data_IF_583928662885
#
_entry.id   IF_583928662885
#
_cell.length_a   1.000
_cell.length_b   1.000
_cell.length_c   1.000
_cell.angle_alpha   90.00
_cell.angle_beta   90.00
_cell.angle_gamma   90.00
#
_symmetry.space_group_name_H-M   'P 1'
#
loop_
_entity.id
_entity.type
_entity.pdbx_description
1 polymer ?
#
# COMPACT_ATOMS: atom_id res chain seq x y z
N UNK A 1 4.92 1.47 -17.80
CA UNK A 1 6.00 2.02 -16.89
C UNK A 1 7.81 1.48 -17.44
N UNK A 2 8.44 2.61 -16.93
CA UNK A 2 9.72 2.70 -17.04
C UNK A 2 10.92 2.35 -15.45
N UNK A 3 12.06 1.92 -15.73
CA UNK A 3 12.27 1.93 -14.78
C UNK A 3 12.73 3.25 -13.98
N UNK A 4 12.94 3.93 -13.98
CA UNK A 4 12.66 5.23 -13.34
C UNK A 4 11.35 5.82 -12.73
N UNK A 5 10.24 5.97 -13.28
CA UNK A 5 8.99 5.64 -12.42
C UNK A 5 8.91 4.63 -11.34
N UNK A 6 9.32 3.43 -11.37
CA UNK A 6 9.54 2.66 -10.05
C UNK A 6 10.08 3.75 -9.29
N UNK A 7 11.51 3.46 -9.46
CA UNK A 7 12.44 4.61 -8.74
C UNK A 7 11.66 5.98 -8.23
N UNK A 8 10.91 6.68 -9.15
CA UNK A 8 10.30 7.58 -8.12
C UNK A 8 8.95 6.91 -7.52
N UNK A 9 8.37 6.21 -7.85
CA UNK A 9 7.59 5.69 -7.16
C UNK A 9 7.42 5.06 -5.34
N UNK A 10 8.81 4.69 -5.51
CA UNK A 10 9.65 4.15 -4.84
C UNK A 10 9.99 5.52 -3.44
N UNK A 11 10.55 6.64 -4.02
CA UNK A 11 10.66 7.84 -3.60
C UNK A 11 9.18 8.32 -2.88
N UNK A 12 8.69 8.79 -3.93
CA UNK A 12 6.95 9.13 -3.60
C UNK A 12 5.83 8.39 -2.01
N UNK A 13 6.65 7.04 -2.27
CA UNK A 13 5.80 6.28 -1.10
C UNK A 13 7.01 6.09 -0.19
N UNK A 14 8.14 6.14 -0.14
CA UNK A 14 9.02 6.68 1.15
C UNK A 14 8.72 7.83 1.99
N UNK A 15 8.55 9.21 0.78
CA UNK A 15 7.94 10.09 1.33
C UNK A 15 6.66 9.92 2.20
N UNK A 16 5.48 9.82 1.41
CA UNK A 16 4.02 9.39 2.41
C UNK A 16 3.67 8.44 3.20
N UNK A 17 5.34 7.63 2.99
CA UNK A 17 5.15 6.34 4.72
C UNK A 17 5.71 7.12 5.97
N UNK A 18 6.70 8.40 5.67
CA UNK A 18 7.32 9.17 6.88
C UNK A 18 6.26 10.43 6.82
N UNK A 19 5.99 10.88 5.80
CA UNK A 19 4.73 12.24 6.76
C UNK A 19 3.82 12.12 7.13
N UNK A 20 2.87 11.26 6.21
CA UNK A 20 1.30 10.72 6.72
C UNK A 20 1.33 9.78 7.17
N UNK A 21 2.29 8.48 7.36
CA UNK A 21 2.03 7.82 8.26
C UNK A 21 2.68 7.49 9.16
N UNK A 22 3.43 8.18 9.59
CA UNK A 22 4.64 8.32 10.69
C UNK A 22 6.08 7.09 10.85
N UNK A 23 5.98 6.10 9.59
CA UNK A 23 6.69 5.51 9.54
C UNK A 23 8.89 6.28 9.32
N UNK A 24 9.19 6.13 10.21
CA UNK A 24 10.49 6.76 9.92
C UNK A 24 11.20 5.69 9.47
N UNK A 25 12.05 6.07 8.27
CA UNK A 25 12.83 5.59 7.49
C UNK A 25 12.27 4.02 7.32
N UNK A 26 11.18 3.90 6.67
CA UNK A 26 10.29 3.04 5.61
C UNK A 26 11.08 2.02 4.65
N UNK A 27 11.03 0.93 5.06
CA UNK A 27 11.53 -0.11 4.05
C UNK A 27 10.92 -0.36 2.97
N UNK A 28 11.31 0.04 1.66
CA UNK A 28 11.29 0.01 0.67
C UNK A 28 11.79 -1.08 -0.07
N UNK A 29 10.70 -1.72 -0.93
CA UNK A 29 10.79 -3.14 -1.49
C UNK A 29 10.33 -3.16 -2.71
N UNK A 30 10.64 -3.83 -3.65
CA UNK A 30 10.33 -4.02 -5.35
C UNK A 30 10.01 -5.64 -5.11
N UNK A 31 8.25 -5.70 -5.69
CA UNK A 31 7.84 -6.66 -6.19
C UNK A 31 8.46 -7.88 -7.13
N UNK A 32 8.65 -8.13 -6.82
CA UNK A 32 9.36 -9.49 -8.23
C UNK A 32 9.04 -10.91 -7.72
N UNK A 33 9.20 -11.53 -8.68
CA UNK A 33 9.15 -13.04 -8.81
C UNK A 33 10.36 -13.93 -7.88
N UNK A 34 10.99 -13.19 -7.22
CA UNK A 34 12.19 -13.83 -6.27
C UNK A 34 12.88 -12.85 -5.64
N UNK A 35 13.11 -13.43 -4.39
CA UNK A 35 14.33 -12.33 -3.37
C UNK A 35 15.67 -12.22 -4.01
N UNK A 36 16.10 -12.95 -4.97
CA UNK A 36 17.29 -13.01 -5.55
C UNK A 36 17.58 -12.18 -6.36
N UNK A 37 18.97 -10.80 -6.13
CA UNK A 37 19.22 -9.67 -7.49
C UNK A 37 19.41 -10.62 -8.84
N UNK A 38 18.88 -9.58 -9.83
CA UNK A 38 18.89 -10.12 -10.97
C UNK A 38 17.26 -10.86 -11.57
N UNK A 39 16.64 -11.55 -10.15
CA UNK A 39 15.48 -11.94 -10.85
C UNK A 39 14.76 -10.33 -11.00
N UNK A 40 13.28 -11.46 -11.91
CA UNK A 40 12.43 -10.33 -12.43
C UNK A 40 12.75 -10.17 -14.02
N UNK A 41 11.85 -8.91 -14.78
CA UNK A 41 11.91 -8.83 -16.12
C UNK A 41 13.22 -7.70 -15.78
N UNK A 42 13.66 -6.93 -17.03
CA UNK A 42 14.30 -6.01 -17.64
C UNK A 42 13.95 -4.65 -16.76
N UNK A 43 12.65 -4.60 -16.65
CA UNK A 43 11.96 -3.39 -15.53
C UNK A 43 12.20 -3.10 -13.84
N UNK A 44 11.94 -4.53 -13.40
CA UNK A 44 12.43 -4.76 -12.65
C UNK A 44 13.81 -4.45 -12.08
N UNK A 45 14.44 -5.27 -12.77
CA UNK A 45 15.78 -5.16 -12.60
C UNK A 45 16.46 -4.13 -12.58
N UNK A 46 16.39 -3.48 -13.81
CA UNK A 46 16.61 -1.60 -13.62
C UNK A 46 16.18 -0.77 -12.43
N UNK A 47 14.93 -1.20 -12.61
CA UNK A 47 14.65 -0.73 -11.07
C UNK A 47 15.22 -0.95 -10.04
N UNK A 48 15.64 -1.64 -9.74
CA UNK A 48 16.18 -2.20 -8.12
C UNK A 48 17.58 -1.40 -8.09
N UNK A 49 18.49 -1.80 -9.26
CA UNK A 49 19.77 -0.76 -9.35
C UNK A 49 19.21 0.45 -9.30
N UNK A 50 18.43 1.13 -9.62
CA UNK A 50 18.55 2.39 -9.05
C UNK A 50 18.07 3.07 -7.76
N UNK A 51 16.87 2.17 -7.39
CA UNK A 51 17.03 2.02 -5.95
C UNK A 51 17.81 1.98 -4.83
N UNK A 52 18.61 0.93 -5.15
CA UNK A 52 19.55 -0.14 -4.72
C UNK A 52 20.86 1.40 -4.49
N UNK A 53 20.89 2.13 -5.44
CA UNK A 53 22.09 3.57 -5.85
C UNK A 53 21.27 4.52 -5.43
N UNK A 54 20.14 4.61 -4.30
CA UNK A 54 19.98 5.52 -3.79
C UNK A 54 19.59 6.00 -2.40
N UNK A 55 19.25 7.22 -1.75
CA UNK A 55 19.25 7.33 -0.43
C UNK A 55 18.13 6.75 0.44
N UNK A 56 17.24 6.01 0.06
CA UNK A 56 16.16 5.28 0.64
C UNK A 56 16.77 4.12 1.13
N UNK A 57 15.75 3.60 2.27
CA UNK A 57 16.06 2.32 2.78
C UNK A 57 15.43 1.06 1.72
N UNK A 58 16.39 0.60 1.03
CA UNK A 58 16.02 0.01 0.13
C UNK A 58 16.30 -1.46 0.53
N UNK A 59 15.26 -2.23 0.86
CA UNK A 59 15.05 -3.74 1.39
C UNK A 59 15.50 -4.97 0.40
N UNK A 60 15.50 -4.53 -0.89
CA UNK A 60 15.50 -5.43 -1.91
C UNK A 60 14.54 -5.93 -2.65
N UNK A 61 14.46 -6.92 -3.07
CA UNK A 61 13.26 -7.86 -3.89
C UNK A 61 11.90 -8.28 -3.04
N UNK A 62 10.87 -8.47 -2.78
CA UNK A 62 10.25 -9.41 -2.10
C UNK A 62 8.99 -10.10 -3.31
N UNK A 63 8.58 -11.09 -2.31
CA UNK A 63 7.46 -11.65 -3.66
C UNK A 63 6.15 -11.44 -2.83
N UNK A 64 4.99 -11.70 -3.61
CA UNK A 64 3.49 -11.64 -2.99
C UNK A 64 3.45 -11.82 -1.49
N UNK A 65 3.77 -12.93 -1.40
CA UNK A 65 3.37 -13.66 0.20
C UNK A 65 4.26 -12.55 1.23
N UNK A 66 5.33 -12.31 1.20
CA UNK A 66 5.65 -11.14 2.26
C UNK A 66 5.14 -9.66 2.47
N UNK A 67 4.19 -9.34 1.20
CA UNK A 67 3.38 -8.15 1.93
C UNK A 67 2.59 -8.39 2.63
N UNK A 68 1.83 -9.92 2.61
CA UNK A 68 0.59 -10.15 3.58
C UNK A 68 2.10 -10.32 4.82
N UNK A 69 2.92 -11.01 4.99
CA UNK A 69 4.00 -11.24 6.13
C UNK A 69 4.38 -9.60 6.99
N UNK A 70 4.30 -8.02 6.13
CA UNK A 70 4.33 -6.72 6.29
C UNK A 70 6.09 -6.87 6.63
N UNK A 71 6.52 -7.73 6.08
CA UNK A 71 8.63 -7.41 5.42
C UNK A 71 8.55 -6.45 5.47
N UNK A 72 7.96 -5.32 4.49
CA UNK A 72 8.48 -4.23 3.70
C UNK A 72 7.30 -3.06 4.01
N UNK A 73 6.96 -1.71 4.45
CA UNK A 73 6.50 -0.86 4.85
C UNK A 73 6.19 0.33 3.13
N UNK A 74 6.54 -0.11 2.51
CA UNK A 74 6.31 0.21 0.85
C UNK A 74 7.21 -0.87 -0.12
N UNK A 75 5.93 -1.27 -0.87
CA UNK A 75 5.96 -2.23 -1.63
C UNK A 75 5.87 -1.37 -2.99
N UNK A 76 7.04 -1.69 -4.07
CA UNK A 76 7.25 -0.58 -5.51
C UNK A 76 6.55 -1.64 -6.67
N UNK A 77 5.51 -1.53 -7.25
CA UNK A 77 5.33 -2.25 -8.84
C UNK A 77 4.46 -1.55 -9.60
N UNK A 78 4.92 -1.76 -10.75
CA UNK A 78 4.11 -1.43 -11.86
C UNK A 78 2.83 -1.51 -11.93
N UNK A 79 1.47 -0.43 -12.43
CA UNK A 79 0.43 -0.39 -12.33
C UNK A 79 -0.38 -1.30 -12.71
N UNK A 80 0.19 -2.80 -13.35
CA UNK A 80 -0.58 -3.71 -14.15
C UNK A 80 -0.66 -5.17 -13.04
N UNK A 81 0.87 -4.98 -12.73
CA UNK A 81 0.68 -5.68 -11.52
C UNK A 81 0.23 -5.82 -10.31
N UNK A 82 0.73 -4.39 -9.91
CA UNK A 82 -0.43 -3.59 -8.50
C UNK A 82 -1.90 -3.83 -8.81
N UNK A 83 -2.50 -3.56 -9.52
CA UNK A 83 -3.35 -3.21 -9.74
C UNK A 83 -3.96 -5.07 -9.83
N UNK A 84 -3.51 -5.57 -9.98
CA UNK A 84 -3.50 -7.10 -10.47
C UNK A 84 -3.72 -7.80 -8.79
N UNK A 85 -2.70 -7.34 -8.20
CA UNK A 85 -2.51 -8.03 -7.22
C UNK A 85 -3.49 -7.14 -6.00
N UNK A 86 -3.79 -6.05 -6.05
CA UNK A 86 -5.24 -5.48 -4.84
C UNK A 86 -6.13 -6.44 -5.26
N UNK A 87 -6.52 -6.06 -6.56
CA UNK A 87 -7.91 -7.42 -6.89
C UNK A 87 -7.93 -8.59 -6.78
N UNK A 88 -6.74 -8.92 -6.79
CA UNK A 88 -6.61 -10.58 -5.91
C UNK A 88 -6.59 -10.87 -4.48
N UNK A 89 -6.15 -9.41 -3.77
CA UNK A 89 -6.38 -9.60 -2.59
C UNK A 89 -7.92 -9.46 -1.63
N UNK A 90 -8.14 -8.48 -2.65
CA UNK A 90 -10.03 -7.77 -2.25
C UNK A 90 -10.72 -9.18 -2.89
N UNK A 91 -10.14 -10.31 -3.96
CA UNK A 91 -11.04 -10.84 -3.87
C UNK A 91 -10.93 -12.62 -2.93
N UNK A 92 -9.80 -12.74 -2.35
CA UNK A 92 -9.55 -13.37 -1.82
C UNK A 92 -10.35 -13.35 -0.05
N UNK A 93 -10.40 -12.08 -0.12
CA UNK A 93 -11.06 -11.19 1.07
C UNK A 93 -12.33 -11.64 0.79
N UNK A 94 -13.31 -11.19 -0.08
CA UNK A 94 -14.90 -11.74 -0.25
C UNK A 94 -14.76 -13.05 -0.33
N UNK A 95 -14.14 -14.17 -1.06
CA UNK A 95 -14.20 -15.37 -0.81
C UNK A 95 -14.22 -15.73 0.56
N UNK A 96 -13.04 -15.12 1.56
CA UNK A 96 -13.09 -15.82 2.66
C UNK A 96 -14.03 -15.88 3.47
N UNK A 97 -15.19 -14.26 3.27
CA UNK A 97 -16.19 -13.63 4.15
C UNK A 97 -17.29 -14.69 3.77
N UNK A 98 -17.37 -15.36 2.40
CA UNK A 98 -18.70 -15.56 1.93
C UNK A 98 -18.55 -17.57 2.17
N UNK A 99 -17.16 -18.05 2.40
CA UNK A 99 -17.30 -19.43 3.21
C UNK A 99 -17.81 -19.61 4.34
N UNK A 100 -17.15 -18.37 5.24
CA UNK A 100 -17.55 -18.22 6.63
C UNK A 100 -19.01 -17.93 6.65
N UNK A 101 -19.64 -17.27 5.86
CA UNK A 101 -20.98 -17.37 5.61
C UNK A 101 -22.16 -18.27 5.41
N UNK A 102 -21.18 -19.51 4.76
CA UNK A 102 -22.26 -20.40 4.00
C UNK A 102 -22.07 -22.06 5.12
N UNK A 103 -20.54 -21.86 5.65
CA UNK A 103 -20.36 -22.75 6.76
C UNK A 103 -20.52 -22.10 7.71
N UNK A 104 -21.44 -21.49 8.32
CA UNK A 104 -21.72 -20.63 9.50
C UNK A 104 -23.56 -21.30 9.56
N UNK A 105 -23.76 -22.63 9.23
CA UNK A 105 -25.09 -23.00 10.00
C UNK A 105 -26.02 -22.45 11.15
N UNK A 106 -27.17 -22.40 11.20
CA UNK A 106 -27.83 -21.77 11.68
C UNK A 106 -27.96 -21.49 13.74
N UNK A 107 -26.37 -22.67 14.24
CA UNK A 107 -25.83 -22.34 14.77
C UNK A 107 -24.74 -21.98 14.75
N UNK A 108 -24.78 -19.99 15.23
CA UNK A 108 -23.41 -19.37 15.35
C UNK A 108 -23.85 -17.88 15.49
N UNK A 109 -24.96 -17.44 16.11
CA UNK A 109 -24.68 -15.77 16.20
C UNK A 109 -23.59 -15.49 17.03
N UNK A 110 -23.68 -16.03 18.42
CA UNK A 110 -22.36 -15.75 19.45
C UNK A 110 -21.04 -16.57 18.85
N UNK A 111 -21.44 -17.41 18.29
CA UNK A 111 -19.51 -17.78 18.06
C UNK A 111 -19.41 -16.42 16.90
N UNK A 112 -20.16 -16.48 15.72
CA UNK A 112 -20.08 -14.68 14.93
C UNK A 112 -19.49 -13.60 15.67
N UNK A 113 -20.36 -13.09 16.92
CA UNK A 113 -20.09 -12.24 17.74
C UNK A 113 -18.70 -12.47 18.65
N UNK A 114 -18.44 -13.60 19.50
CA UNK A 114 -16.74 -13.42 19.95
C UNK A 114 -15.99 -13.57 18.43
N UNK A 115 -16.12 -14.25 17.31
CA UNK A 115 -15.64 -14.20 16.26
C UNK A 115 -15.07 -12.66 15.76
N UNK A 116 -16.15 -11.99 16.18
CA UNK A 116 -15.90 -10.42 15.51
C UNK A 116 -15.30 -9.33 16.71
N UNK A 117 -15.29 -10.10 18.08
CA UNK A 117 -14.97 -9.52 18.91
C UNK A 117 -13.09 -9.94 19.06
N UNK A 118 -12.75 -11.01 18.49
CA UNK A 118 -11.49 -11.38 18.37
C UNK A 118 -10.85 -10.82 16.96
N UNK A 119 -11.42 -11.25 15.55
CA UNK A 119 -11.19 -10.47 14.83
C UNK A 119 -11.22 -8.93 14.63
N UNK A 120 -11.82 -7.72 15.62
CA UNK A 120 -12.13 -6.55 15.43
C UNK A 120 -10.68 -5.73 14.82
N UNK A 121 -9.89 -6.28 15.12
CA UNK A 121 -8.29 -5.71 15.06
C UNK A 121 -8.19 -6.12 13.85
N UNK A 122 -8.14 -7.21 12.95
CA UNK A 122 -7.97 -7.75 12.04
C UNK A 122 -9.19 -7.08 10.62
N UNK A 123 -10.06 -6.82 11.13
CA UNK A 123 -11.28 -6.43 10.09
C UNK A 123 -10.98 -5.09 10.44
N UNK A 124 -10.55 -4.19 11.10
CA UNK A 124 -10.41 -2.78 10.66
C UNK A 124 -8.97 -2.85 10.34
N UNK A 125 -7.75 -3.47 9.94
CA UNK A 125 -6.87 -3.52 9.40
C UNK A 125 -7.11 -3.54 7.97
N UNK A 126 -8.12 -4.51 7.23
CA UNK A 126 -9.02 -4.90 6.17
C UNK A 126 -10.09 -3.62 5.72
N UNK A 127 -10.39 -3.04 6.49
CA UNK A 127 -11.64 -1.80 6.37
C UNK A 127 -11.06 -0.90 5.24
N UNK A 128 -10.85 -0.90 3.97
CA UNK A 128 -10.57 0.78 3.21
C UNK A 128 -11.09 1.71 3.70
N UNK A 129 -12.30 1.87 4.58
CA UNK A 129 -12.75 2.81 5.22
C UNK A 129 -12.04 3.26 6.07
N UNK A 130 -10.91 2.84 6.80
CA UNK A 130 -9.93 3.40 8.10
C UNK A 130 -8.69 4.60 7.33
N UNK A 131 -8.97 3.77 6.07
CA UNK A 131 -7.77 5.01 5.15
C UNK A 131 -8.33 6.07 4.69
N UNK A 132 -9.84 5.54 4.11
CA UNK A 132 -10.41 7.12 3.35
C UNK A 132 -10.37 6.95 2.49
N UNK A 133 -9.52 7.18 1.70
CA UNK A 133 -8.90 6.84 -0.10
C UNK A 133 -7.05 6.57 -0.30
N UNK A 134 -7.27 6.43 -1.66
CA UNK A 134 -5.81 6.53 -2.32
C UNK A 134 -5.56 7.31 -2.60
N UNK A 135 -4.37 7.68 -2.10
CA UNK A 135 -3.76 8.82 -2.66
C UNK A 135 -2.74 9.28 -3.94
N UNK A 136 -2.96 9.95 -4.72
CA UNK A 136 -2.66 9.99 -6.24
C UNK A 136 -1.47 11.05 -6.16
N UNK A 137 -0.58 10.25 -5.67
CA UNK A 137 1.29 10.99 -5.69
C UNK A 137 1.49 11.39 -7.13
N UNK A 138 2.16 12.66 -7.39
CA UNK A 138 3.27 13.53 -8.46
C UNK A 138 2.33 14.28 -9.05
N UNK A 139 1.51 14.59 -8.52
CA UNK A 139 0.89 15.46 -8.98
C UNK A 139 0.87 16.97 -8.38
N UNK A 140 0.73 18.51 -9.25
CA UNK A 140 1.03 19.63 -8.43
C UNK A 140 0.07 20.01 -7.63
N UNK A 141 -0.34 18.68 -6.42
CA UNK A 141 -1.57 19.17 -5.10
C UNK A 141 -1.91 18.02 -4.49
N UNK A 142 -2.41 17.93 -3.92
CA UNK A 142 -2.81 16.96 -2.59
C UNK A 142 -4.23 16.04 -3.21
N UNK A 143 -4.26 14.87 -4.03
CA UNK A 143 -5.64 14.36 -4.48
C UNK A 143 -5.54 13.02 -3.52
N UNK A 144 -6.41 12.65 -3.52
CA UNK A 144 -7.23 11.46 -2.52
C UNK A 144 -8.14 11.08 -3.62
N UNK A 145 -8.17 9.82 -4.02
CA UNK A 145 -9.67 9.06 -4.62
C UNK A 145 -9.96 8.21 -3.26
N UNK A 146 -11.64 8.49 -3.67
CA UNK A 146 -12.20 7.56 -2.64
C UNK A 146 -12.94 6.37 -3.76
N UNK A 147 -13.55 5.36 -3.15
CA UNK A 147 -14.08 4.60 -3.83
C UNK A 147 -15.70 5.01 -4.31
N UNK A 148 -16.26 4.69 -5.34
CA UNK A 148 -17.92 5.30 -5.30
C UNK A 148 -18.59 4.61 -4.58
N UNK A 149 -18.06 3.50 -3.32
CA UNK A 149 -19.30 3.12 -2.31
C UNK A 149 -18.88 3.64 -0.96
N UNK A 150 -18.03 4.74 -0.92
CA UNK A 150 -17.28 5.14 0.10
C UNK A 150 -18.38 6.32 1.14
N UNK A 151 -18.43 5.74 2.04
CA UNK A 151 -19.55 6.14 2.96
C UNK A 151 -18.49 7.51 4.27
N UNK A 152 -19.57 8.57 4.58
CA UNK A 152 -19.40 9.01 5.25
C UNK A 152 -17.93 8.90 6.53
N UNK A 153 -17.93 8.07 6.99
CA UNK A 153 -16.78 8.13 7.67
C UNK A 153 -15.24 7.74 6.50
N UNK A 154 -15.40 6.64 5.59
CA UNK A 154 -14.38 7.03 4.34
C UNK A 154 -14.11 8.24 4.14
N UNK A 155 -15.05 9.32 3.57
CA UNK A 155 -14.82 10.64 3.09
C UNK A 155 -14.43 11.60 4.37
N UNK A 156 -14.73 11.17 5.53
CA UNK A 156 -14.06 12.11 6.31
C UNK A 156 -12.21 11.74 6.99
N UNK A 157 -11.76 10.56 6.87
CA UNK A 157 -11.31 9.77 6.84
C UNK A 157 -10.08 10.40 5.39
N UNK A 158 -10.69 10.54 4.21
CA UNK A 158 -9.65 10.70 3.42
C UNK A 158 -9.43 12.40 3.42
N UNK A 159 -10.46 13.34 3.62
CA UNK A 159 -10.64 14.54 3.85
C UNK A 159 -9.10 14.84 5.37
N UNK A 160 -9.12 13.75 6.28
CA UNK A 160 -8.11 13.70 7.47
C UNK A 160 -6.74 13.87 6.40
N UNK A 161 -6.59 12.52 5.36
CA UNK A 161 -5.17 12.24 4.97
C UNK A 161 -4.88 13.66 4.19
N UNK A 162 -6.07 14.05 3.65
CA UNK A 162 -5.84 15.26 2.77
C UNK A 162 -5.14 16.24 3.61
N UNK A 163 -5.25 16.71 4.57
CA UNK A 163 -5.00 17.68 5.43
C UNK A 163 -3.66 17.40 6.23
N UNK A 164 -3.46 16.10 6.65
CA UNK A 164 -1.70 16.16 7.17
C UNK A 164 -0.74 16.30 5.26
N UNK A 165 -1.15 15.34 4.90
CA UNK A 165 -0.63 15.75 3.46
C UNK A 165 -0.07 17.07 3.26
N UNK A 166 -1.18 17.65 3.05
CA UNK A 166 -1.34 19.59 3.00
C UNK A 166 -0.44 20.08 3.85
N UNK A 167 -0.35 19.82 5.33
CA UNK A 167 0.39 20.40 6.28
C UNK A 167 1.59 20.19 6.39
N UNK A 168 2.26 18.55 5.57
CA UNK A 168 3.33 18.63 5.65
C UNK A 168 4.08 18.72 4.45
N UNK A 169 3.75 19.74 3.69
CA UNK A 169 4.25 20.12 2.15
C UNK A 169 4.48 18.80 1.82
N UNK A 170 3.96 17.66 1.26
CA UNK A 170 4.44 16.12 0.83
C UNK A 170 4.63 16.28 -0.60
N UNK A 171 4.09 17.49 -1.39
CA UNK A 171 5.20 17.89 -3.00
C UNK A 171 6.19 18.37 -2.88
N UNK A 172 6.38 19.44 -2.24
CA UNK A 172 7.73 20.14 -1.64
C UNK A 172 8.85 19.16 -1.66
N UNK A 173 8.62 18.35 -0.31
CA UNK A 173 9.22 16.88 -0.13
C UNK A 173 9.52 16.07 -1.18
N UNK A 174 8.61 15.38 -1.69
CA UNK A 174 8.49 14.71 -2.98
C UNK A 174 9.52 15.41 -4.09
N UNK A 175 9.34 16.76 -4.09
CA UNK A 175 10.49 17.45 -5.23
C UNK A 175 11.89 17.58 -4.55
N UNK A 176 12.12 17.54 -3.37
CA UNK A 176 13.22 17.61 -2.98
C UNK A 176 13.69 16.44 -3.35
N UNK A 177 13.45 15.30 -2.88
CA UNK A 177 14.33 13.91 -2.71
C UNK A 177 14.15 13.44 -4.29
N UNK A 178 13.39 14.02 -5.24
CA UNK A 178 14.04 13.32 -6.28
C UNK A 178 14.71 14.40 -7.06
N UNK A 179 15.12 15.88 -6.82
CA UNK A 179 16.08 16.79 -7.04
C UNK A 179 16.86 16.32 -6.15
N UNK A 180 17.42 15.64 -5.02
CA UNK A 180 18.70 15.08 -4.15
C UNK A 180 18.95 13.83 -4.69
N UNK A 181 18.89 13.41 -6.20
CA UNK A 181 19.87 12.40 -6.78
C UNK A 181 21.41 12.31 -6.29
#
# INVERSE_FOLDING_TARGET
>A
CKPTQLFQFGIMGKVYAEEVLGIQNPRVSLLNIGEEEGKGNMLTVKAAELLSGSAINFCGNIEGRDIILGKCDVVVCDGFVGNSLLKFGEGIAEFIIDEIRQNAGFVNKIGLLFLKGLFRNLLKKIDYAEYGGAPLLGLEGVSIICHGRSKSKAIKNAIKVASIASSHHINDRIEEELRAK
#
